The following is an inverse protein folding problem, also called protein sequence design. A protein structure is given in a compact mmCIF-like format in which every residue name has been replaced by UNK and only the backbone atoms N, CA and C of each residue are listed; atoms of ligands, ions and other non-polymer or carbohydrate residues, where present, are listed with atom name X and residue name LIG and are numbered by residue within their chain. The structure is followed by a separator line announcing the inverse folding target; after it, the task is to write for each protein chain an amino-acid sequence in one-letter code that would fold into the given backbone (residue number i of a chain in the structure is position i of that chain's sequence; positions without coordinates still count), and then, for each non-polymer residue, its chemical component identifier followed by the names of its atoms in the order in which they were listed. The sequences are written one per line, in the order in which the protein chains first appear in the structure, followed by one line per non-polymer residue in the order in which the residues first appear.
data_IF_224519638340
#
_entry.id   IF_224519638340
#
_cell.length_a   1.000
_cell.length_b   1.000
_cell.length_c   1.000
_cell.angle_alpha   90.00
_cell.angle_beta   90.00
_cell.angle_gamma   90.00
#
_symmetry.space_group_name_H-M   'P 1'
#
loop_
_entity.id
_entity.type
_entity.pdbx_description
1 polymer ?
#
# COMPACT_ATOMS: atom_id res chain seq x y z
N UNK A 1 26.20 11.07 -12.24
CA UNK A 1 25.32 11.34 -10.95
C UNK A 1 24.42 9.34 -10.64
N UNK A 2 25.46 9.68 -8.80
CA UNK A 2 24.68 8.53 -8.51
C UNK A 2 23.37 8.27 -7.84
N UNK A 3 22.54 7.53 -8.28
CA UNK A 3 21.03 7.74 -7.19
C UNK A 3 21.17 6.70 -6.22
N UNK A 4 21.03 7.39 -4.82
CA UNK A 4 21.23 6.54 -3.80
C UNK A 4 19.96 5.98 -3.07
N UNK A 5 20.39 4.26 -2.62
CA UNK A 5 18.89 3.52 -1.85
C UNK A 5 18.34 4.92 -0.90
N UNK A 6 19.06 6.11 -0.29
CA UNK A 6 18.24 7.13 0.77
C UNK A 6 17.11 7.76 -0.04
N UNK A 7 17.58 7.94 -1.73
CA UNK A 7 16.84 9.20 -1.89
C UNK A 7 15.68 8.37 -2.24
N UNK A 8 15.26 7.06 -2.94
CA UNK A 8 14.67 6.42 -2.97
C UNK A 8 13.65 6.05 -2.08
N UNK A 9 14.10 5.79 -0.41
CA UNK A 9 13.36 6.04 0.56
C UNK A 9 12.78 7.22 1.23
N UNK A 10 14.01 8.13 0.63
CA UNK A 10 13.00 9.59 0.79
C UNK A 10 11.87 10.22 0.17
N UNK A 11 11.96 9.91 -1.08
CA UNK A 11 10.99 10.07 -2.02
C UNK A 11 9.70 8.80 -2.07
N UNK A 12 9.92 7.63 -1.34
CA UNK A 12 9.03 6.68 -1.32
C UNK A 12 8.26 7.39 -0.02
N UNK A 13 9.10 8.30 1.44
CA UNK A 13 8.11 8.56 2.13
C UNK A 13 7.42 9.66 2.15
N UNK A 14 7.98 10.86 1.05
CA UNK A 14 6.85 12.21 0.70
C UNK A 14 6.01 11.73 0.10
N UNK A 15 6.06 10.60 -0.89
CA UNK A 15 4.67 10.42 -1.62
C UNK A 15 3.81 9.36 -1.17
N UNK A 16 4.08 8.43 0.03
CA UNK A 16 3.33 7.33 0.64
C UNK A 16 2.69 9.02 1.47
N UNK A 17 3.19 9.90 2.54
CA UNK A 17 2.76 10.74 3.25
C UNK A 17 1.56 12.07 2.58
N UNK A 18 1.56 12.18 1.15
CA UNK A 18 0.75 12.80 0.75
C UNK A 18 -0.09 12.09 -0.07
N UNK A 19 0.09 11.13 -0.16
CA UNK A 19 -1.06 9.91 -0.45
C UNK A 19 -1.61 9.71 0.39
N UNK A 20 -1.97 9.46 1.38
CA UNK A 20 -2.13 9.26 2.73
C UNK A 20 -2.90 10.26 3.26
N UNK A 21 -2.40 11.88 2.88
CA UNK A 21 -3.22 12.44 3.79
C UNK A 21 -4.02 13.23 2.07
N UNK A 22 -3.99 12.53 1.19
CA UNK A 22 -5.18 12.85 -0.10
C UNK A 22 -4.63 13.91 -0.70
N UNK A 23 -3.66 14.21 -0.78
CA UNK A 23 -3.19 15.04 -1.16
C UNK A 23 -2.65 15.27 -2.38
N UNK A 24 -2.04 15.99 -3.38
CA UNK A 24 -0.93 16.43 -4.46
C UNK A 24 -1.18 14.78 -5.01
N UNK A 25 -1.72 13.68 -5.33
CA UNK A 25 -1.69 12.65 -5.82
C UNK A 25 -1.02 12.39 -6.54
N UNK A 26 -1.14 13.72 -7.80
CA UNK A 26 -0.78 12.96 -9.43
C UNK A 26 1.04 13.42 -8.95
N UNK A 27 0.99 14.16 -7.94
CA UNK A 27 2.98 14.64 -7.84
C UNK A 27 3.70 13.39 -6.70
N UNK A 28 2.62 12.99 -5.60
CA UNK A 28 2.71 11.61 -4.76
C UNK A 28 3.42 10.87 -6.07
N UNK A 29 2.10 10.19 -7.14
CA UNK A 29 2.90 9.22 -7.47
C UNK A 29 4.06 9.59 -8.62
N UNK A 30 4.58 10.15 -9.22
CA UNK A 30 5.65 10.57 -9.65
C UNK A 30 6.81 10.67 -8.85
N UNK A 31 6.69 11.17 -7.44
CA UNK A 31 7.64 10.96 -6.58
C UNK A 31 7.94 9.09 -6.27
N UNK A 32 6.84 8.43 -5.74
CA UNK A 32 6.96 6.87 -5.89
C UNK A 32 7.46 5.51 -7.13
N UNK A 33 6.77 6.88 -8.23
CA UNK A 33 6.97 5.80 -9.93
C UNK A 33 9.46 6.15 -9.56
N UNK A 34 9.81 7.27 -9.46
CA UNK A 34 10.68 7.53 -8.92
C UNK A 34 11.54 6.55 -8.30
N UNK A 35 10.78 6.31 -7.22
CA UNK A 35 11.51 5.44 -5.70
C UNK A 35 11.54 4.04 -6.46
N UNK A 36 10.69 3.89 -7.24
CA UNK A 36 10.54 2.01 -8.15
C UNK A 36 11.60 2.30 -8.87
N UNK A 37 11.86 2.96 -9.74
CA UNK A 37 13.30 3.01 -10.50
C UNK A 37 14.24 2.70 -9.84
N UNK A 38 14.61 3.42 -8.79
CA UNK A 38 15.69 3.10 -7.83
C UNK A 38 16.09 2.36 -7.20
N UNK A 39 14.54 1.63 -6.39
CA UNK A 39 14.67 0.32 -5.80
C UNK A 39 13.52 -0.49 -6.78
N UNK A 40 13.56 -1.38 -7.74
CA UNK A 40 12.52 -2.18 -8.19
C UNK A 40 12.27 -3.11 -7.30
N UNK A 41 11.38 -3.39 -7.56
CA UNK A 41 10.88 -4.66 -6.19
C UNK A 41 10.87 -4.63 -5.10
N UNK A 42 10.84 -3.60 -4.08
CA UNK A 42 11.49 -3.04 -3.19
C UNK A 42 9.40 -3.26 -2.11
N UNK A 43 9.22 -4.05 -1.17
CA UNK A 43 8.04 -3.64 -1.11
C UNK A 43 7.03 -2.83 -0.22
N UNK A 44 7.65 -2.02 0.18
CA UNK A 44 7.79 -0.81 1.18
C UNK A 44 7.04 0.04 -0.28
N UNK A 45 7.93 0.49 -1.91
CA UNK A 45 7.18 1.06 -2.74
C UNK A 45 6.34 0.59 -3.11
N UNK A 46 6.56 -0.67 -3.59
CA UNK A 46 5.28 -1.13 -4.21
C UNK A 46 3.71 -1.06 -3.72
N UNK A 47 3.94 -1.02 -2.04
CA UNK A 47 2.77 -0.91 -1.15
C UNK A 47 2.20 0.62 -1.35
N UNK A 48 3.29 1.89 -1.65
CA UNK A 48 3.43 3.07 -1.85
C UNK A 48 2.55 3.12 -2.83
N UNK A 49 3.19 2.37 -4.10
CA UNK A 49 2.31 2.92 -5.49
C UNK A 49 0.96 1.99 -5.61
N UNK A 50 0.59 1.26 -4.84
CA UNK A 50 -0.80 0.80 -4.56
C UNK A 50 -1.51 1.59 -3.93
N UNK A 51 -0.98 2.36 -2.43
CA UNK A 51 -2.17 3.26 -2.07
C UNK A 51 -2.27 4.54 -2.97
N UNK A 52 -1.10 4.78 -3.55
CA UNK A 52 -1.51 5.79 -4.53
C UNK A 52 -2.60 5.72 -5.34
N UNK A 53 -2.02 4.96 -6.15
CA UNK A 53 -3.08 4.15 -7.20
C UNK A 53 -4.65 4.08 -6.51
N UNK A 54 -4.90 3.86 -5.37
CA UNK A 54 -6.21 3.76 -4.57
C UNK A 54 -6.45 5.15 -4.14
N UNK A 55 -5.49 5.61 -4.14
CA UNK A 55 -6.59 7.06 -3.80
C UNK A 55 -6.85 7.87 -4.64
N UNK A 56 -5.85 7.68 -5.93
CA UNK A 56 -6.66 8.47 -7.39
C UNK A 56 -7.92 7.28 -7.76
N UNK A 57 -8.21 6.80 -7.37
CA UNK A 57 -9.63 6.02 -7.63
C UNK A 57 -9.05 4.58 -8.81
N UNK A 58 -7.75 4.54 -9.19
CA UNK A 58 -7.45 3.69 -9.86
C UNK A 58 -7.30 1.76 -9.09
N UNK A 59 -8.64 1.28 -8.44
CA UNK A 59 -8.24 0.04 -7.74
C UNK A 59 -7.64 -0.79 -8.19
N UNK A 60 -7.71 -1.11 -9.70
CA UNK A 60 -7.41 -2.65 -10.84
C UNK A 60 -5.49 -2.46 -10.53
N UNK A 61 -5.34 -0.88 -10.84
CA UNK A 61 -4.11 -0.83 -10.41
C UNK A 61 -3.53 -0.67 -8.78
N UNK A 62 -4.28 -0.57 -7.71
CA UNK A 62 -3.77 -0.37 -6.86
C UNK A 62 -3.66 -2.14 -6.09
N UNK A 63 -4.46 -3.07 -6.52
CA UNK A 63 -5.05 -4.07 -6.16
C UNK A 63 -3.54 -5.22 -7.13
N UNK A 64 -2.96 -4.31 -7.88
CA UNK A 64 -2.07 -5.29 -8.61
C UNK A 64 -0.60 -5.02 -7.95
N UNK A 65 -0.47 -3.55 -7.35
CA UNK A 65 0.91 -3.36 -6.79
C UNK A 65 0.77 -3.91 -5.08
N UNK A 66 -0.26 -3.75 -4.59
CA UNK A 66 -0.47 -4.10 -3.08
C UNK A 66 -0.53 -6.03 -2.92
N UNK A 67 -1.00 -6.59 -3.99
CA UNK A 67 -0.82 -8.03 -4.03
C UNK A 67 0.91 -8.71 -4.37
N UNK A 68 1.26 -8.06 -5.33
CA UNK A 68 2.69 -8.07 -5.36
C UNK A 68 3.95 -7.13 -4.23
N UNK A 69 3.31 -6.41 -3.45
CA UNK A 69 4.23 -5.93 -2.38
C UNK A 69 3.82 -7.30 -1.11
N UNK A 70 2.78 -7.83 -1.27
CA UNK A 70 1.99 -8.77 -0.27
C UNK A 70 3.04 -10.43 -0.54
N UNK A 71 2.58 -10.49 -1.95
CA UNK A 71 3.92 -12.00 -2.32
C UNK A 71 5.20 -11.88 -1.44
N UNK A 72 5.74 -10.32 -1.91
CA UNK A 72 6.88 -10.47 -1.44
C UNK A 72 7.66 -9.77 -0.14
N UNK A 73 6.23 -9.37 0.50
CA UNK A 73 6.63 -9.25 2.07
C UNK A 73 5.42 -9.66 2.79
N UNK A 74 4.68 -10.50 3.21
CA UNK A 74 3.55 -10.79 3.73
C UNK A 74 3.08 -10.10 5.02
N UNK A 75 3.33 -8.75 4.90
CA UNK A 75 2.91 -8.24 6.27
C UNK A 75 1.49 -8.00 6.71
N UNK A 76 1.47 -7.48 8.30
CA UNK A 76 0.20 -7.39 8.65
C UNK A 76 -0.47 -5.96 7.94
N UNK A 77 0.79 -5.05 7.63
CA UNK A 77 0.27 -3.19 7.16
C UNK A 77 0.04 -3.79 5.88
N UNK A 78 0.75 -4.65 4.96
CA UNK A 78 0.10 -4.30 3.55
C UNK A 78 -0.94 -4.65 3.26
N UNK A 79 -1.22 -6.20 4.23
CA UNK A 79 -2.18 -6.77 3.98
C UNK A 79 -3.72 -5.95 4.09
N UNK A 80 -3.57 -5.45 5.58
CA UNK A 80 -4.33 -3.83 5.59
C UNK A 80 -4.57 -3.30 4.37
N UNK A 81 -4.04 -2.77 3.81
CA UNK A 81 -4.34 -1.89 2.70
C UNK A 81 -4.80 -2.53 1.49
N UNK A 82 -4.25 -3.98 1.34
CA UNK A 82 -4.98 -4.65 0.27
C UNK A 82 -6.49 -4.75 0.55
N UNK A 83 -6.72 -5.30 1.54
CA UNK A 83 -7.92 -5.71 2.16
C UNK A 83 -8.96 -4.61 2.12
N UNK A 84 -8.13 -3.10 2.59
CA UNK A 84 -8.99 -2.20 2.40
C UNK A 84 -9.61 -1.90 0.51
N UNK A 85 -8.44 -1.76 -0.17
CA UNK A 85 -8.55 -1.84 -1.77
C UNK A 85 -9.83 -2.93 -2.21
N UNK A 86 -9.16 -4.34 -1.86
CA UNK A 86 -10.77 -5.42 -1.97
C UNK A 86 -11.84 -4.80 -1.51
N UNK A 87 -12.12 -4.52 -0.53
CA UNK A 87 -13.35 -4.17 0.34
C UNK A 87 -14.44 -3.05 -0.16
N UNK A 88 -13.42 -1.78 -0.88
CA UNK A 88 -14.24 -0.65 -1.41
C UNK A 88 -14.33 -0.75 -2.91
N UNK A 89 -13.30 -1.81 -3.48
CA UNK A 89 -13.55 -2.06 -4.86
C UNK A 89 -15.17 -3.26 -4.80
N UNK A 90 -15.45 -3.72 -4.18
CA UNK A 90 -16.30 -4.55 -3.40
C UNK A 90 -16.39 -5.94 -3.61
N UNK A 91 -14.97 -6.29 -3.30
CA UNK A 91 -14.50 -7.56 -3.24
C UNK A 91 -14.13 -8.14 -1.58
N UNK A 92 -15.75 -8.09 -0.97
CA UNK A 92 -15.65 -8.04 0.71
C UNK A 92 -15.04 -9.23 0.75
N UNK A 93 -15.35 -10.62 0.35
CA UNK A 93 -14.49 -11.58 0.32
C UNK A 93 -13.56 -11.92 0.29
N UNK A 94 -12.58 -11.46 -0.39
CA UNK A 94 -11.29 -11.41 -0.45
C UNK A 94 -10.60 -10.79 0.56
N UNK A 95 -11.55 -9.54 0.80
CA UNK A 95 -10.59 -8.45 1.81
C UNK A 95 -10.94 -8.93 3.44
N UNK A 96 -12.18 -10.09 3.37
CA UNK A 96 -12.05 -10.43 4.66
C UNK A 96 -10.94 -11.42 4.67
N UNK A 97 -10.86 -12.19 3.72
CA UNK A 97 -9.68 -13.44 3.77
C UNK A 97 -8.79 -12.91 4.31
N UNK A 98 -8.17 -11.81 3.61
CA UNK A 98 -7.10 -11.38 3.36
C UNK A 98 -6.49 -10.70 5.22
N UNK A 99 -7.60 -9.87 6.07
CA UNK A 99 -7.76 -9.42 6.98
C UNK A 99 -7.49 -10.61 8.11
N UNK A 100 -8.15 -12.14 7.58
CA UNK A 100 -8.37 -13.04 8.47
C UNK A 100 -6.30 -13.39 8.98
N UNK A 101 -5.83 -14.19 7.73
CA UNK A 101 -4.57 -13.71 7.34
C UNK A 101 -3.75 -13.13 8.20
N UNK A 102 -3.65 -11.62 8.00
CA UNK A 102 -3.32 -10.77 8.72
C UNK A 102 -2.82 -11.11 9.97
N UNK A 103 -4.12 -11.07 10.81
CA UNK A 103 -4.47 -11.37 12.03
C UNK A 103 -3.79 -12.45 12.38
N UNK A 104 -3.79 -13.32 12.02
CA UNK A 104 -2.32 -14.58 12.27
C UNK A 104 -1.51 -14.10 12.24
N UNK A 105 -1.06 -13.80 11.73
CA UNK A 105 0.36 -12.89 11.30
C UNK A 105 1.03 -11.85 12.76
N UNK A 106 0.21 -10.74 12.66
CA UNK A 106 0.37 -9.93 13.41
C UNK A 106 -0.93 -9.24 13.93
N UNK A 107 -1.84 -9.88 14.78
CA UNK A 107 -3.18 -9.40 14.97
C UNK A 107 -3.04 -7.93 16.15
N UNK A 108 -1.98 -7.51 16.63
CA UNK A 108 -2.42 -5.72 17.12
C UNK A 108 -1.50 -5.04 16.26
N UNK A 109 -1.20 -5.14 14.83
CA UNK A 109 -0.73 -4.13 14.26
C UNK A 109 -1.39 -3.16 14.17
N UNK A 110 -1.17 -1.80 14.32
CA UNK A 110 -2.05 -0.75 14.30
C UNK A 110 -2.58 -0.38 13.15
N UNK A 111 -2.30 -0.66 12.40
CA UNK A 111 -2.83 -0.19 10.71
C UNK A 111 -3.98 -1.30 10.40
N UNK A 112 -3.89 -2.58 10.72
CA UNK A 112 -4.85 -3.34 10.49
C UNK A 112 -5.99 -3.42 11.49
N UNK A 113 -5.64 -3.31 12.81
CA UNK A 113 -6.43 -2.89 14.00
C UNK A 113 -7.66 -1.95 13.30
N UNK A 114 -7.03 -1.08 12.67
CA UNK A 114 -7.41 0.41 12.85
C UNK A 114 -8.46 0.06 11.29
N UNK A 115 -8.07 -0.68 10.58
CA UNK A 115 -8.83 -0.45 9.19
C UNK A 115 -9.80 -1.45 9.43
N UNK A 116 -9.81 -2.73 9.97
CA UNK A 116 -10.56 -3.79 10.30
C UNK A 116 -11.53 -2.82 10.96
N UNK A 117 -11.19 -1.99 12.48
CA UNK A 117 -12.35 -1.42 13.16
C UNK A 117 -13.52 -0.66 12.75
N UNK A 118 -12.61 0.24 11.57
CA UNK A 118 -13.27 1.26 10.25
C UNK A 118 -14.06 0.62 9.28
N UNK A 119 -14.15 -0.27 9.01
CA UNK A 119 -14.50 -0.94 8.15
C UNK A 119 -16.10 -1.59 8.70
N UNK A 120 -15.50 -2.47 9.83
CA UNK A 120 -16.61 -3.14 10.97
C UNK A 120 -17.58 -4.51 10.04
N UNK A 121 -16.33 -5.25 9.35
CA UNK A 121 -16.66 -6.51 8.62
C UNK A 121 -17.77 -7.39 9.94
#
# INVERSE_FOLDING_TARGET
LQQQPENANALNALGYTLADRNERLEEALGYIQKANELLPDEPAVLDSLGWVHYRLGDYPAAIKWLRKAFELLPDAEIAAHLGEVLWVSGDTEQALSIWQKAQQLDGNQSVLRDTIQRFNP
#
